data_IF_805231644054
#
_entry.id   IF_805231644054
#
_cell.length_a   1.000
_cell.length_b   1.000
_cell.length_c   1.000
_cell.angle_alpha   90.00
_cell.angle_beta   90.00
_cell.angle_gamma   90.00
#
_symmetry.space_group_name_H-M   'P 1'
#
loop_
_entity.id
_entity.type
_entity.pdbx_description
1 polymer ?
#
# COMPACT_ATOMS: atom_id res chain seq x y z
N UNK A 1 -15.86 -20.61 -3.60
CA UNK A 1 -14.94 -20.78 -2.74
C UNK A 1 -13.99 -21.93 -3.22
N UNK A 2 -13.01 -21.57 -2.57
CA UNK A 2 -11.75 -22.77 -2.74
C UNK A 2 -12.19 -24.12 -2.07
N UNK A 3 -11.55 -25.06 -3.28
CA UNK A 3 -11.88 -26.25 -2.92
C UNK A 3 -10.33 -27.09 -2.35
N UNK A 4 -9.23 -26.29 -2.23
CA UNK A 4 -7.79 -26.78 -1.38
C UNK A 4 -7.63 -26.13 -0.30
N UNK A 5 -7.91 -25.65 0.15
CA UNK A 5 -8.14 -24.53 1.47
C UNK A 5 -9.13 -24.27 2.06
N UNK A 6 -9.67 -25.28 3.24
CA UNK A 6 -10.77 -24.68 4.05
C UNK A 6 -10.93 -23.52 5.05
N UNK A 7 -11.48 -22.72 5.56
CA UNK A 7 -11.97 -21.35 6.38
C UNK A 7 -11.13 -21.35 7.38
N UNK A 8 -11.16 -22.66 7.96
CA UNK A 8 -10.11 -22.68 9.10
C UNK A 8 -8.93 -23.26 9.12
N UNK A 9 -8.21 -23.49 7.60
CA UNK A 9 -6.74 -23.47 7.38
C UNK A 9 -6.34 -22.02 7.36
N UNK A 10 -6.75 -21.09 6.88
CA UNK A 10 -6.37 -20.19 6.62
C UNK A 10 -6.56 -18.84 7.20
N UNK A 11 -5.31 -17.41 7.35
CA UNK A 11 -5.84 -16.41 8.11
C UNK A 11 -4.75 -15.56 7.89
N UNK A 12 -5.19 -14.15 8.25
CA UNK A 12 -3.84 -13.29 8.02
C UNK A 12 -3.31 -12.82 9.24
N UNK A 13 -1.95 -12.19 9.97
CA UNK A 13 -1.47 -11.54 10.27
C UNK A 13 -0.62 -10.28 10.02
N UNK A 14 -1.12 -9.46 10.97
CA UNK A 14 -0.13 -8.15 11.25
C UNK A 14 1.51 -8.38 10.34
N UNK A 15 1.82 -6.95 10.21
CA UNK A 15 3.26 -7.62 9.28
C UNK A 15 4.62 -7.87 10.89
N UNK A 16 5.02 -9.11 10.39
CA UNK A 16 6.41 -8.98 10.99
C UNK A 16 7.22 -7.80 11.19
N UNK A 17 7.46 -7.76 12.53
CA UNK A 17 8.94 -6.34 12.92
C UNK A 17 9.53 -7.17 12.66
N UNK A 18 10.60 -6.24 12.57
CA UNK A 18 12.56 -6.70 12.27
C UNK A 18 12.87 -6.66 13.44
N UNK A 19 14.40 -6.54 13.75
CA UNK A 19 14.60 -6.66 15.15
C UNK A 19 14.55 -5.18 16.10
N UNK A 20 14.75 -4.21 15.16
CA UNK A 20 14.04 -2.33 15.67
C UNK A 20 12.94 -2.23 16.01
N UNK A 21 11.98 -3.60 16.14
CA UNK A 21 10.75 -4.00 16.60
C UNK A 21 9.42 -2.51 15.96
N UNK A 22 9.95 -2.83 14.61
CA UNK A 22 8.88 -1.85 13.49
C UNK A 22 8.20 -2.75 12.36
N UNK A 23 7.88 -2.41 11.53
CA UNK A 23 7.05 -2.91 10.30
C UNK A 23 6.97 -1.54 9.62
N UNK A 24 7.44 -1.68 8.48
CA UNK A 24 7.33 -0.74 7.33
C UNK A 24 6.50 -0.90 6.36
N UNK A 25 5.36 -0.31 6.06
CA UNK A 25 4.58 -0.49 5.05
C UNK A 25 4.19 0.34 4.43
N UNK A 26 3.74 0.73 2.48
CA UNK A 26 3.52 1.45 1.33
C UNK A 26 2.41 2.16 2.01
N UNK A 27 2.34 3.38 2.22
CA UNK A 27 0.94 4.23 1.52
C UNK A 27 0.28 3.56 0.64
N UNK A 28 -0.49 2.48 0.43
CA UNK A 28 -1.28 2.14 -0.84
C UNK A 28 -2.95 2.89 -0.67
N UNK A 29 -3.03 3.34 -1.77
CA UNK A 29 -4.76 3.92 -2.16
C UNK A 29 -4.95 3.81 -3.17
N UNK A 30 -5.72 2.90 -3.45
CA UNK A 30 -6.70 2.93 -4.43
C UNK A 30 -7.78 4.09 -4.92
N UNK A 31 -7.89 4.22 -6.14
CA UNK A 31 -8.68 5.93 -5.89
C UNK A 31 -9.48 5.51 -7.36
N UNK A 32 -10.41 6.15 -7.52
CA UNK A 32 -11.14 6.78 -8.92
C UNK A 32 -10.97 7.78 -10.22
N UNK A 33 -10.26 7.87 -10.63
CA UNK A 33 -10.46 8.67 -12.11
C UNK A 33 -11.61 8.87 -12.99
N UNK A 34 -11.11 10.19 -13.48
CA UNK A 34 -12.50 10.38 -14.64
C UNK A 34 -11.53 10.80 -15.96
N UNK A 35 -11.53 10.16 -17.35
CA UNK A 35 -10.59 9.82 -17.99
C UNK A 35 -10.53 11.59 -18.47
N UNK A 36 -9.63 12.32 -18.96
CA UNK A 36 -9.92 13.45 -19.84
C UNK A 36 -10.50 13.53 -21.11
N UNK A 37 -10.72 12.18 -21.84
CA UNK A 37 -11.79 12.54 -22.99
C UNK A 37 -13.04 11.51 -22.80
N UNK A 38 -13.53 12.05 -21.57
CA UNK A 38 -14.86 11.36 -21.24
C UNK A 38 -15.68 12.45 -21.70
N UNK A 39 -16.89 11.98 -22.78
CA UNK A 39 -18.33 12.69 -23.20
C UNK A 39 -18.80 12.90 -21.92
N UNK A 40 -18.77 12.39 -20.74
CA UNK A 40 -20.21 12.35 -19.93
C UNK A 40 -19.35 12.78 -18.55
N UNK A 41 -18.57 13.67 -18.11
CA UNK A 41 -17.90 14.25 -17.33
C UNK A 41 -18.51 14.45 -15.87
N UNK A 42 -19.71 15.14 -16.19
CA UNK A 42 -20.53 15.36 -15.03
C UNK A 42 -20.77 13.90 -14.24
N UNK A 43 -21.54 13.19 -15.38
CA UNK A 43 -21.51 11.96 -14.75
C UNK A 43 -20.82 10.92 -14.29
N UNK A 44 -20.18 10.91 -14.80
CA UNK A 44 -18.53 10.06 -14.21
C UNK A 44 -18.11 10.97 -12.61
N UNK A 45 -18.23 12.16 -12.70
CA UNK A 45 -17.98 12.90 -11.19
C UNK A 45 -18.87 12.63 -10.13
N UNK A 46 -19.64 12.10 -9.99
CA UNK A 46 -21.30 11.69 -9.44
C UNK A 46 -21.19 10.44 -9.07
N UNK A 47 -20.48 9.73 -10.20
CA UNK A 47 -20.68 8.34 -10.09
C UNK A 47 -19.17 8.40 -8.99
N UNK A 48 -17.99 8.69 -9.31
CA UNK A 48 -16.79 9.39 -8.41
C UNK A 48 -17.06 9.13 -6.97
N UNK A 49 -18.43 10.29 -6.56
CA UNK A 49 -18.31 10.61 -5.45
C UNK A 49 -19.49 9.36 -4.87
N UNK A 50 -20.23 8.98 -5.10
CA UNK A 50 -20.88 7.71 -4.75
C UNK A 50 -20.26 6.72 -4.55
N UNK A 51 -19.10 6.45 -5.24
CA UNK A 51 -18.69 5.24 -4.72
C UNK A 51 -17.16 5.18 -3.87
N UNK A 52 -16.88 6.93 -3.41
CA UNK A 52 -16.03 7.24 -2.39
C UNK A 52 -16.86 7.69 -1.03
N UNK A 53 -17.94 7.49 -1.04
CA UNK A 53 -18.78 7.90 0.18
C UNK A 53 -19.82 7.18 0.83
N UNK A 54 -20.00 6.50 2.14
CA UNK A 54 -21.27 6.16 2.53
C UNK A 54 -21.23 4.58 2.18
N UNK A 55 -22.55 4.07 2.48
CA UNK A 55 -22.63 2.75 2.50
C UNK A 55 -22.73 1.89 1.15
N UNK A 56 -22.16 2.88 0.01
CA UNK A 56 -21.97 2.41 -1.58
C UNK A 56 -20.50 2.37 -1.41
N UNK A 57 -19.86 2.94 -0.43
CA UNK A 57 -18.19 2.74 -1.08
C UNK A 57 -18.23 1.27 -0.32
N UNK A 58 -18.47 1.22 1.24
CA UNK A 58 -18.27 0.40 1.92
C UNK A 58 -18.93 -1.28 1.19
N UNK A 59 -19.97 -0.90 0.85
CA UNK A 59 -20.44 -2.19 0.19
C UNK A 59 -19.59 -2.86 -0.56
N UNK A 60 -19.27 -1.55 -1.85
CA UNK A 60 -18.57 -1.89 -2.66
C UNK A 60 -16.87 -2.74 -2.53
N UNK A 61 -16.59 -2.47 -0.85
CA UNK A 61 -15.28 -2.71 -0.79
C UNK A 61 -15.12 -3.89 -0.13
N UNK A 62 -16.27 -4.16 0.59
CA UNK A 62 -16.51 -5.60 0.99
C UNK A 62 -16.53 -6.96 0.35
N UNK A 63 -17.26 -6.15 -1.33
CA UNK A 63 -17.96 -7.66 -2.10
C UNK A 63 -17.11 -7.31 -2.95
N UNK A 64 -15.88 -6.88 -2.88
CA UNK A 64 -14.48 -7.00 -3.48
C UNK A 64 -13.58 -7.13 -3.06
N UNK A 65 -13.60 -7.32 -2.10
CA UNK A 65 -12.61 -8.00 -0.87
C UNK A 65 -11.09 -6.20 -0.69
N UNK A 66 -11.72 -5.74 -0.43
CA UNK A 66 -11.23 -4.08 -0.07
C UNK A 66 -11.36 -3.86 1.19
N UNK A 67 -10.35 -2.59 1.39
CA UNK A 67 -10.62 -1.97 2.89
C UNK A 67 -11.31 -0.95 2.45
N UNK A 68 -12.23 -0.28 3.08
CA UNK A 68 -12.55 1.18 2.65
C UNK A 68 -11.86 2.44 3.10
N UNK A 69 -11.47 3.20 2.34
CA UNK A 69 -10.98 4.24 3.32
C UNK A 69 -11.85 5.05 4.08
N UNK A 70 -13.10 4.98 4.10
CA UNK A 70 -13.80 5.96 5.49
C UNK A 70 -13.08 5.08 6.77
N UNK A 71 -13.21 6.33 8.17
CA UNK A 71 -13.29 6.20 8.98
C UNK A 71 -13.72 4.90 9.76
N UNK A 72 -14.98 5.00 9.56
CA UNK A 72 -15.65 4.44 10.36
C UNK A 72 -15.76 2.42 9.80
N UNK A 73 -15.09 2.72 8.91
CA UNK A 73 -14.73 1.18 8.29
C UNK A 73 -14.09 0.36 9.96
N UNK A 74 -13.25 0.95 10.64
CA UNK A 74 -12.52 0.54 11.89
C UNK A 74 -13.49 0.11 13.17
N UNK A 75 -15.24 0.26 13.24
CA UNK A 75 -16.22 0.27 13.63
C UNK A 75 -16.84 -1.13 13.16
N UNK A 76 -16.94 -1.12 12.38
CA UNK A 76 -17.43 -2.24 11.16
C UNK A 76 -17.08 -3.37 11.45
N UNK A 77 -18.19 -4.22 12.34
CA UNK A 77 -17.65 -6.27 12.51
C UNK A 77 -17.36 -6.73 11.24
N UNK A 78 -17.00 -6.53 9.93
CA UNK A 78 -16.76 -6.93 9.02
C UNK A 78 -15.60 -7.03 9.04
N UNK A 79 -14.71 -5.81 9.44
CA UNK A 79 -13.10 -5.34 9.32
C UNK A 79 -12.65 -5.92 11.07
N UNK A 80 -13.46 -5.50 11.48
CA UNK A 80 -12.93 -6.07 13.50
C UNK A 80 -12.54 -7.65 13.50
N UNK A 81 -12.75 -8.51 12.63
CA UNK A 81 -12.96 -9.72 12.69
C UNK A 81 -12.35 -10.90 11.56
N UNK A 82 -12.23 -11.67 11.79
CA UNK A 82 -11.57 -12.68 10.50
C UNK A 82 -10.12 -11.69 10.40
N UNK A 83 -10.39 -11.84 8.76
CA UNK A 83 -9.09 -11.50 7.93
C UNK A 83 -8.32 -10.30 7.93
N UNK A 84 -9.46 -9.41 8.43
CA UNK A 84 -9.46 -8.73 8.22
C UNK A 84 -8.89 -7.05 9.11
N UNK A 85 -9.24 -8.25 10.46
CA UNK A 85 -8.58 -7.61 11.83
C UNK A 85 -7.02 -7.33 11.80
N UNK A 86 -6.19 -8.14 10.77
CA UNK A 86 -5.03 -7.85 11.40
C UNK A 86 -4.50 -6.15 10.81
N UNK A 87 -5.27 -5.61 9.56
CA UNK A 87 -5.15 -4.63 9.13
C UNK A 87 -5.59 -3.65 9.93
N UNK A 88 -6.69 -3.62 11.11
CA UNK A 88 -7.06 -2.78 12.17
C UNK A 88 -5.85 -2.91 12.81
N UNK A 89 -5.62 -4.04 13.31
CA UNK A 89 -4.79 -4.51 14.60
C UNK A 89 -2.92 -3.20 13.85
N UNK A 90 -2.81 -3.17 12.71
CA UNK A 90 -1.94 -2.45 11.82
C UNK A 90 -1.77 -0.68 12.29
N UNK A 91 -3.41 -0.44 11.86
CA UNK A 91 -4.05 0.90 12.00
C UNK A 91 -3.68 1.49 13.40
N UNK A 92 -4.10 0.70 14.14
CA UNK A 92 -4.04 0.85 15.55
C UNK A 92 -2.98 1.04 16.38
N UNK A 93 -1.82 0.61 15.60
CA UNK A 93 -0.60 0.50 16.57
C UNK A 93 0.55 1.32 15.58
N UNK A 94 -0.07 2.67 14.98
CA UNK A 94 0.82 3.34 14.02
C UNK A 94 2.65 3.50 14.77
N UNK A 95 3.08 3.29 16.39
CA UNK A 95 4.43 3.33 16.21
C UNK A 95 5.05 2.33 16.14
N UNK A 96 4.54 1.07 16.00
CA UNK A 96 4.63 -0.44 15.77
C UNK A 96 4.87 -0.75 13.93
N UNK A 97 3.79 -0.09 13.13
CA UNK A 97 3.17 0.05 11.88
C UNK A 97 3.59 1.00 11.21
N UNK A 98 4.83 1.10 10.82
CA UNK A 98 5.05 2.82 9.93
C UNK A 98 4.51 2.64 8.74
N UNK A 99 3.71 3.95 8.49
CA UNK A 99 3.14 3.94 7.06
C UNK A 99 3.99 4.98 6.14
N UNK A 100 4.63 4.56 5.19
CA UNK A 100 5.86 5.28 4.36
C UNK A 100 4.82 5.38 3.19
N UNK A 101 5.43 6.80 3.06
CA UNK A 101 4.67 7.87 1.33
C UNK A 101 5.77 7.60 0.53
N UNK A 102 5.53 6.70 -0.48
CA UNK A 102 6.28 6.78 -1.80
C UNK A 102 6.29 7.78 -2.48
N UNK A 103 7.25 8.51 -3.10
CA UNK A 103 6.98 9.48 -4.12
C UNK A 103 6.89 9.08 -5.52
N UNK A 104 5.65 8.76 -5.72
CA UNK A 104 4.69 7.75 -6.84
C UNK A 104 4.76 9.20 -7.68
N UNK A 105 4.82 10.62 -7.83
CA UNK A 105 4.77 11.78 -8.78
C UNK A 105 5.78 12.41 -9.26
N UNK A 106 7.06 11.56 -8.76
CA UNK A 106 8.35 12.01 -9.50
C UNK A 106 8.82 11.12 -10.61
N UNK A 107 8.91 11.82 -11.94
CA UNK A 107 9.41 10.84 -12.97
C UNK A 107 10.48 9.90 -12.89
N UNK A 108 11.24 9.68 -12.09
CA UNK A 108 12.08 8.28 -11.97
C UNK A 108 11.35 7.73 -11.05
N UNK A 109 10.54 7.80 -10.44
CA UNK A 109 10.05 7.07 -9.27
C UNK A 109 9.86 5.18 -9.67
N UNK A 110 9.48 4.98 -11.34
CA UNK A 110 9.64 3.92 -11.85
C UNK A 110 10.90 3.17 -12.04
N UNK A 111 12.44 3.75 -12.59
CA UNK A 111 13.21 3.87 -12.40
C UNK A 111 13.85 2.86 -11.72
N UNK A 112 13.74 4.25 -10.13
CA UNK A 112 14.18 3.70 -8.74
C UNK A 112 13.94 2.09 -8.10
N UNK A 113 12.04 1.79 -8.82
CA UNK A 113 11.66 0.44 -7.91
C UNK A 113 12.30 -0.44 -8.47
N UNK A 114 12.68 -0.52 -10.66
CA UNK A 114 13.05 -1.34 -10.84
C UNK A 114 14.64 -1.76 -10.12
N UNK A 115 15.68 -0.36 -10.21
CA UNK A 115 16.61 -0.82 -9.36
C UNK A 115 16.85 -1.22 -7.93
N UNK A 116 15.61 -1.01 -7.26
CA UNK A 116 15.65 -1.00 -5.99
C UNK A 116 15.34 -2.71 -5.77
N UNK A 117 14.67 -3.39 -6.87
CA UNK A 117 14.36 -4.75 -6.76
C UNK A 117 15.46 -5.47 -7.24
N UNK A 118 16.36 -5.13 -8.29
CA UNK A 118 17.39 -5.90 -8.85
C UNK A 118 18.32 -5.86 -7.52
N UNK A 119 19.00 -4.61 -6.62
CA UNK A 119 19.84 -4.65 -6.10
C UNK A 119 19.76 -5.76 -4.62
N UNK A 120 18.17 -5.55 -4.22
CA UNK A 120 17.71 -6.58 -3.24
C UNK A 120 17.68 -7.83 -3.69
N UNK A 121 17.29 -8.05 -5.03
CA UNK A 121 17.85 -9.69 -5.26
C UNK A 121 19.09 -10.00 -5.26
N UNK A 122 20.08 -9.05 -6.06
CA UNK A 122 21.98 -9.33 -5.82
C UNK A 122 22.10 -9.69 -3.99
N UNK A 123 21.37 -8.88 -3.15
CA UNK A 123 22.01 -8.77 -1.62
C UNK A 123 21.34 -10.45 -1.39
N UNK A 124 19.91 -10.66 -2.26
CA UNK A 124 19.79 -12.08 -1.34
C UNK A 124 20.50 -13.30 -1.74
N UNK A 125 21.38 -13.11 -3.44
CA UNK A 125 22.13 -14.00 -4.21
C UNK A 125 23.55 -14.15 -3.25
N UNK A 126 23.58 -12.75 -2.50
CA UNK A 126 24.98 -12.87 -2.08
C UNK A 126 25.70 -12.03 -3.41
N UNK A 127 25.57 -11.41 -4.03
CA UNK A 127 26.26 -10.66 -5.07
C UNK A 127 26.20 -9.42 -4.88
N UNK A 128 26.18 -9.12 -3.84
CA UNK A 128 25.95 -7.12 -2.79
C UNK A 128 25.73 -7.30 -1.79
N UNK A 129 26.64 -7.13 -0.88
CA UNK A 129 26.62 -6.35 0.73
C UNK A 129 25.65 -5.46 1.05
N UNK A 130 25.27 -5.71 2.43
CA UNK A 130 24.21 -4.81 2.68
C UNK A 130 24.71 -3.13 2.66
N UNK A 131 26.25 -3.08 3.21
CA UNK A 131 26.49 -2.16 3.13
C UNK A 131 26.59 -0.95 1.81
N UNK A 132 27.24 -1.79 1.09
CA UNK A 132 27.13 -1.28 -0.39
C UNK A 132 26.33 -1.12 -1.38
N UNK A 133 24.75 -1.70 -0.99
CA UNK A 133 23.44 -1.44 -1.13
C UNK A 133 22.80 -0.34 -0.63
N UNK A 134 23.44 -0.20 0.79
CA UNK A 134 22.74 0.94 1.30
C UNK A 134 23.64 2.68 0.98
N UNK A 135 25.13 2.52 0.70
CA UNK A 135 25.74 3.55 0.10
C UNK A 135 25.46 3.82 -1.58
N UNK A 136 24.82 3.10 -2.36
CA UNK A 136 24.17 3.15 -3.65
C UNK A 136 22.93 3.79 -3.48
N UNK A 137 22.46 3.17 -2.84
CA UNK A 137 21.16 4.05 -2.14
C UNK A 137 21.07 5.49 -2.08
N UNK A 138 21.82 6.01 -1.31
CA UNK A 138 22.09 6.74 -0.55
C UNK A 138 22.34 7.84 -1.48
N UNK A 139 23.19 7.52 -2.62
CA UNK A 139 24.09 8.20 -3.50
C UNK A 139 23.06 8.91 -4.58
N UNK A 140 22.21 7.85 -4.93
CA UNK A 140 21.17 7.63 -6.13
C UNK A 140 19.87 8.85 -5.09
N UNK A 141 19.22 8.39 -4.26
CA UNK A 141 18.32 9.32 -3.80
C UNK A 141 19.10 10.60 -3.61
N UNK A 142 20.06 10.87 -2.99
CA UNK A 142 20.72 12.44 -3.02
C UNK A 142 20.96 12.59 -4.40
N UNK A 143 21.55 12.50 -5.38
CA UNK A 143 21.49 13.13 -6.42
C UNK A 143 20.45 13.12 -7.33
N UNK A 144 19.07 12.12 -7.07
CA UNK A 144 17.63 12.68 -7.62
C UNK A 144 17.07 14.05 -6.91
N UNK A 145 17.18 14.00 -5.48
CA UNK A 145 16.36 14.89 -5.05
C UNK A 145 17.11 16.54 -5.10
N UNK A 146 18.19 16.55 -5.28
CA UNK A 146 19.11 17.36 -6.18
C UNK A 146 19.00 18.21 -6.91
N UNK A 147 18.47 17.29 -7.83
CA UNK A 147 17.93 17.42 -9.24
C UNK A 147 16.72 17.98 -9.50
N UNK A 148 15.81 17.92 -8.30
CA UNK A 148 13.97 18.32 -8.38
C UNK A 148 14.43 19.99 -7.81
N UNK A 149 15.49 20.56 -6.72
CA UNK A 149 15.14 21.60 -6.72
C UNK A 149 15.96 22.78 -7.74
N UNK A 150 16.47 22.19 -8.80
CA UNK A 150 17.47 22.79 -9.81
C UNK A 150 16.35 22.98 -11.31
#
# INVERSE_FOLDING_TARGET
>A
KSKAIREEQWTTAPLLAGPGGKAVQPLATAGWGVAKGSKHKAQAVKLVEFLSEGEASTTFAQENSLVPILKEAAEDSFYKTGPWASYVTMNENPDRYLTATQPRDVPWFTEWTQKADADVQRVLLGKMTQEQLLADWDAYWTAKRKSEKS
#
